data_IF_122296518644
#
_entry.id   IF_122296518644
#
_cell.length_a   1.000
_cell.length_b   1.000
_cell.length_c   1.000
_cell.angle_alpha   90.00
_cell.angle_beta   90.00
_cell.angle_gamma   90.00
#
_symmetry.space_group_name_H-M   'P 1'
#
loop_
_entity.id
_entity.type
_entity.pdbx_description
1 polymer ?
#
# COMPACT_ATOMS: atom_id res chain seq x y z
N UNK A 1 -12.64 -2.11 -5.56
CA UNK A 1 -11.44 -1.72 -6.67
C UNK A 1 -10.45 -0.84 -5.61
N UNK A 2 -9.52 -2.15 -5.87
CA UNK A 2 -8.01 -1.30 -5.13
C UNK A 2 -7.63 -0.32 -6.18
N UNK A 3 -6.79 0.35 -4.94
CA UNK A 3 -6.20 1.65 -5.46
C UNK A 3 -5.04 1.81 -5.11
N UNK A 4 -4.19 2.43 -5.70
CA UNK A 4 -2.33 2.60 -5.21
C UNK A 4 -2.75 3.10 -3.90
N UNK A 5 -4.05 3.90 -2.99
CA UNK A 5 -3.68 4.18 -1.80
C UNK A 5 -3.94 3.25 -0.78
N UNK A 6 -4.61 2.27 -1.25
CA UNK A 6 -4.91 0.72 -0.68
C UNK A 6 -3.88 0.21 0.12
N UNK A 7 -2.65 0.39 -0.72
CA UNK A 7 -1.47 -0.11 -0.39
C UNK A 7 -0.52 0.74 1.03
N UNK A 8 -0.26 -0.13 1.41
CA UNK A 8 0.33 1.11 2.71
C UNK A 8 1.50 2.19 2.58
N UNK A 9 2.42 0.95 1.78
CA UNK A 9 4.12 1.37 1.98
C UNK A 9 3.76 2.31 0.19
N UNK A 10 2.70 2.54 -0.82
CA UNK A 10 3.16 3.07 -1.92
C UNK A 10 2.42 4.42 -1.44
N UNK A 11 1.35 4.41 -0.52
CA UNK A 11 0.79 5.80 -0.11
C UNK A 11 1.58 6.38 0.84
N UNK A 12 2.38 5.80 1.89
CA UNK A 12 3.23 6.74 2.35
C UNK A 12 4.50 7.06 1.41
N UNK A 13 5.33 5.90 0.28
CA UNK A 13 5.78 6.82 -0.79
C UNK A 13 5.69 8.11 -1.26
N UNK A 14 3.83 7.93 -1.66
CA UNK A 14 3.32 8.90 -2.96
C UNK A 14 2.96 10.28 -1.76
N UNK A 15 3.30 9.92 -0.59
CA UNK A 15 3.23 11.27 0.46
C UNK A 15 4.33 12.05 0.53
N UNK A 16 5.48 10.76 1.24
CA UNK A 16 6.85 11.57 1.00
C UNK A 16 7.81 12.01 -0.41
N UNK A 17 7.00 11.57 -1.07
CA UNK A 17 7.71 12.26 -2.54
C UNK A 17 7.52 13.43 -3.44
N UNK A 18 8.58 14.13 -3.67
CA UNK A 18 8.87 14.84 -4.30
C UNK A 18 8.25 15.40 -6.03
N UNK A 19 7.98 16.56 -5.76
CA UNK A 19 7.40 16.97 -6.68
C UNK A 19 7.46 16.75 -8.27
N UNK A 20 8.51 16.51 -8.20
CA UNK A 20 9.33 16.19 -9.63
C UNK A 20 9.20 14.94 -10.04
N UNK A 21 9.18 13.71 -9.13
CA UNK A 21 8.96 11.97 -8.60
C UNK A 21 7.53 11.68 -9.36
N UNK A 22 6.47 12.71 -8.77
CA UNK A 22 5.34 12.73 -8.85
C UNK A 22 4.73 13.24 -10.63
N UNK A 23 5.29 14.14 -10.89
CA UNK A 23 5.22 14.55 -12.13
C UNK A 23 5.77 13.22 -13.29
N UNK A 24 6.91 12.47 -12.95
CA UNK A 24 7.39 11.54 -13.46
C UNK A 24 6.22 10.48 -13.81
N UNK A 25 5.87 10.20 -12.24
CA UNK A 25 4.92 8.91 -12.13
C UNK A 25 3.01 9.49 -12.66
N UNK A 26 2.94 10.56 -12.52
CA UNK A 26 2.00 10.60 -13.69
C UNK A 26 2.11 10.45 -15.34
N UNK A 27 3.05 11.43 -15.53
CA UNK A 27 3.49 10.85 -16.94
C UNK A 27 3.37 9.50 -17.39
N UNK A 28 3.95 8.59 -16.48
CA UNK A 28 3.77 7.19 -17.16
C UNK A 28 2.33 6.63 -17.03
N UNK A 29 1.70 7.11 -16.00
CA UNK A 29 0.60 6.38 -15.61
C UNK A 29 -0.79 6.94 -16.95
N UNK A 30 -0.59 8.26 -17.13
CA UNK A 30 -2.05 9.36 -18.02
C UNK A 30 -1.14 10.30 -18.85
N UNK A 31 0.05 9.36 -19.18
CA UNK A 31 1.24 9.93 -20.63
C UNK A 31 0.84 11.64 -21.14
N UNK A 32 0.39 12.54 -19.50
CA UNK A 32 0.52 13.63 -19.25
C UNK A 32 1.38 14.16 -18.03
N UNK A 33 1.86 15.21 -18.41
CA UNK A 33 2.63 15.79 -16.88
C UNK A 33 1.69 16.20 -15.91
N UNK A 34 -0.13 16.36 -16.30
CA UNK A 34 -0.71 16.86 -15.52
C UNK A 34 -0.43 18.10 -14.82
N UNK A 35 -0.99 18.21 -13.44
CA UNK A 35 -0.74 19.32 -12.52
C UNK A 35 -1.00 19.28 -11.26
N UNK A 36 -1.32 20.14 -10.07
CA UNK A 36 -1.08 20.43 -8.86
C UNK A 36 -1.88 18.99 -8.10
N UNK A 37 -2.71 18.57 -9.41
CA UNK A 37 -3.70 17.50 -8.66
C UNK A 37 -2.93 16.25 -8.96
N UNK A 38 -1.81 15.68 -9.46
CA UNK A 38 -1.26 14.80 -9.95
C UNK A 38 -1.45 13.62 -8.72
N UNK A 39 -0.69 14.38 -7.45
CA UNK A 39 -0.63 13.27 -6.25
C UNK A 39 -2.36 12.39 -6.01
N UNK A 40 -3.40 13.38 -6.39
CA UNK A 40 -5.06 13.39 -5.91
C UNK A 40 -5.03 11.68 -7.14
N UNK A 41 -4.87 11.94 -8.58
CA UNK A 41 -5.36 11.55 -9.65
C UNK A 41 -4.44 10.02 -9.14
N UNK A 42 -3.04 9.73 -8.83
CA UNK A 42 -2.72 8.58 -8.84
C UNK A 42 -3.16 8.05 -7.48
N UNK A 43 -3.17 8.30 -6.42
CA UNK A 43 -3.67 7.60 -5.30
C UNK A 43 -5.00 7.13 -5.88
N UNK A 44 -6.09 7.88 -6.64
CA UNK A 44 -7.12 7.31 -6.84
C UNK A 44 -7.04 6.17 -7.71
N UNK A 45 -5.75 5.50 -8.77
CA UNK A 45 -5.48 5.16 -10.07
C UNK A 45 -6.02 3.51 -9.25
N UNK A 46 -6.94 2.73 -10.28
CA UNK A 46 -6.90 1.55 -9.49
C UNK A 46 -6.17 0.36 -10.40
N UNK A 47 -5.23 1.04 -11.12
CA UNK A 47 -4.68 -0.17 -12.26
C UNK A 47 -5.17 0.25 -14.05
N UNK A 48 -4.49 -0.55 -14.74
CA UNK A 48 -4.81 -0.32 -16.26
C UNK A 48 -6.48 -1.82 -16.24
N UNK A 49 -6.64 -0.88 -17.37
CA UNK A 49 -7.91 -2.09 -17.76
C UNK A 49 -7.65 -3.33 -18.53
N UNK A 50 -6.66 -3.07 -19.03
CA UNK A 50 -6.05 -4.57 -20.08
C UNK A 50 -4.96 -5.43 -19.52
N UNK A 51 -5.10 -6.63 -19.80
CA UNK A 51 -4.36 -7.49 -19.28
C UNK A 51 -3.43 -7.43 -19.41
N UNK A 52 -2.29 -8.67 -18.70
CA UNK A 52 -0.68 -8.50 -18.98
C UNK A 52 -0.65 -9.30 -20.10
N UNK A 53 0.31 -9.15 -20.77
CA UNK A 53 0.87 -9.87 -22.38
C UNK A 53 -0.43 -9.43 -23.60
N UNK A 54 -1.29 -8.54 -23.02
CA UNK A 54 -2.08 -7.83 -24.18
C UNK A 54 -1.71 -7.16 -25.56
N UNK A 55 -2.23 -7.39 -26.63
CA UNK A 55 -1.76 -6.13 -27.55
C UNK A 55 -1.51 -4.58 -26.99
N UNK A 56 -2.57 -4.33 -25.90
CA UNK A 56 -2.21 -3.09 -25.47
C UNK A 56 -1.00 -2.55 -24.29
N UNK A 57 -1.14 -3.78 -23.83
CA UNK A 57 -0.03 -4.23 -22.74
C UNK A 57 1.19 -3.74 -23.81
N UNK A 58 1.62 -4.65 -24.38
CA UNK A 58 2.76 -4.51 -25.67
C UNK A 58 2.57 -3.05 -26.24
N UNK A 59 1.64 -2.36 -26.61
CA UNK A 59 1.79 -1.43 -27.37
C UNK A 59 2.01 0.05 -26.07
N UNK A 60 1.97 -0.39 -24.86
CA UNK A 60 2.05 0.57 -23.76
C UNK A 60 3.31 0.46 -23.31
N UNK A 61 3.83 -0.54 -23.65
CA UNK A 61 5.74 -1.51 -22.56
C UNK A 61 6.08 -0.59 -24.23
N UNK A 62 6.05 -0.37 -25.17
CA UNK A 62 7.32 -0.09 -26.27
C UNK A 62 6.51 1.75 -25.82
N UNK A 63 5.53 2.00 -25.86
CA UNK A 63 6.32 3.53 -25.54
C UNK A 63 6.60 4.02 -24.58
N UNK A 64 6.64 3.14 -23.53
CA UNK A 64 7.09 3.73 -22.12
C UNK A 64 8.52 3.41 -22.20
N UNK A 65 9.29 2.01 -23.33
CA UNK A 65 10.55 2.38 -23.62
C UNK A 65 11.01 3.44 -24.30
N UNK A 66 10.46 3.80 -25.10
CA UNK A 66 11.12 4.94 -25.70
C UNK A 66 10.68 6.49 -25.29
N UNK A 67 10.18 7.01 -24.58
CA UNK A 67 9.46 7.96 -24.08
C UNK A 67 10.18 7.87 -22.62
N UNK A 68 10.69 7.05 -21.80
CA UNK A 68 11.52 6.97 -20.77
C UNK A 68 12.89 6.86 -20.66
N UNK A 69 13.46 7.04 -19.58
CA UNK A 69 14.60 6.48 -19.20
C UNK A 69 14.69 6.27 -18.20
N UNK A 70 16.16 4.75 -18.04
CA UNK A 70 16.07 4.10 -17.29
C UNK A 70 16.09 4.70 -15.77
N UNK A 71 16.57 5.82 -15.64
CA UNK A 71 16.16 6.56 -14.05
C UNK A 71 15.21 7.18 -13.82
N UNK A 72 14.41 7.58 -14.59
CA UNK A 72 13.21 7.82 -14.37
C UNK A 72 11.84 6.45 -14.35
N UNK A 73 12.30 5.44 -14.65
CA UNK A 73 11.47 4.02 -14.38
C UNK A 73 12.11 3.57 -13.17
N UNK A 74 13.87 3.88 -12.86
CA UNK A 74 14.43 3.32 -11.25
C UNK A 74 13.82 4.63 -10.20
N UNK A 75 13.08 5.94 -10.50
CA UNK A 75 12.26 6.66 -9.46
C UNK A 75 11.09 5.94 -9.42
N UNK A 76 10.44 5.35 -10.76
CA UNK A 76 9.23 5.02 -10.61
C UNK A 76 8.81 3.43 -9.26
N UNK A 77 9.78 2.56 -9.51
CA UNK A 77 10.29 1.64 -9.18
C UNK A 77 10.20 1.74 -7.44
N UNK A 78 11.09 2.91 -7.06
CA UNK A 78 11.06 3.16 -5.84
C UNK A 78 9.98 3.86 -5.14
N UNK A 79 8.92 4.63 -6.33
CA UNK A 79 7.76 5.07 -5.48
C UNK A 79 6.74 3.45 -5.21
N UNK A 80 6.28 2.70 -6.73
CA UNK A 80 5.87 1.76 -6.15
C UNK A 80 6.57 0.78 -4.97
N UNK A 81 7.27 0.76 -4.84
CA UNK A 81 8.03 -0.27 -4.18
C UNK A 81 8.77 -1.41 -4.61
N UNK A 82 8.79 -1.71 -6.07
CA UNK A 82 9.35 -2.46 -6.54
C UNK A 82 10.92 -2.54 -7.07
N UNK A 83 11.23 -4.09 -7.00
CA UNK A 83 12.50 -4.04 -7.80
C UNK A 83 12.79 -3.69 -9.17
N UNK A 84 14.33 -2.62 -9.34
CA UNK A 84 14.54 -2.26 -10.70
C UNK A 84 16.02 -3.59 -11.71
N UNK A 85 15.55 -4.46 -10.83
CA UNK A 85 16.56 -5.00 -11.22
C UNK A 85 16.46 -6.03 -12.75
N UNK A 86 18.03 -5.64 -13.92
CA UNK A 86 17.63 -6.25 -14.87
C UNK A 86 17.83 -5.02 -16.10
N UNK A 87 17.08 -5.35 -17.04
CA UNK A 87 17.42 -4.45 -18.64
C UNK A 87 16.26 -3.38 -17.73
N UNK A 88 16.25 -2.18 -18.49
CA UNK A 88 15.18 -1.26 -19.22
C UNK A 88 14.01 -1.38 -19.50
N UNK A 89 14.19 -2.66 -20.66
CA UNK A 89 12.86 -3.52 -20.94
C UNK A 89 12.08 -4.22 -19.89
N UNK A 90 13.10 -4.92 -19.18
CA UNK A 90 12.42 -5.21 -18.03
C UNK A 90 11.95 -4.79 -16.76
N UNK A 91 12.66 -4.04 -16.30
CA UNK A 91 12.00 -2.98 -15.46
C UNK A 91 10.87 -2.54 -15.71
N UNK A 92 10.32 -1.87 -17.14
CA UNK A 92 9.24 -1.23 -17.65
C UNK A 92 8.48 -2.42 -17.74
N UNK A 93 8.74 -3.64 -18.17
CA UNK A 93 7.43 -4.80 -17.85
C UNK A 93 7.09 -5.17 -16.48
N UNK A 94 7.69 -5.05 -16.09
CA UNK A 94 7.71 -5.19 -14.54
C UNK A 94 6.24 -4.12 -13.70
N UNK A 95 7.24 -3.29 -13.67
CA UNK A 95 6.27 -1.96 -13.28
C UNK A 95 4.94 -1.99 -13.98
N UNK A 96 4.79 -2.23 -15.54
CA UNK A 96 3.36 -2.57 -16.00
C UNK A 96 2.66 -3.53 -15.71
N UNK A 97 2.93 -4.47 -15.76
CA UNK A 97 2.69 -5.81 -14.82
C UNK A 97 2.18 -5.63 -13.29
N UNK A 98 2.54 -5.49 -12.80
CA UNK A 98 2.19 -4.86 -11.56
C UNK A 98 1.04 -3.49 -11.78
N UNK A 99 1.13 -2.26 -12.13
CA UNK A 99 -0.48 -1.81 -12.16
C UNK A 99 -1.05 -2.47 -12.72
N UNK A 100 -1.40 -3.66 -13.97
CA UNK A 100 -2.51 -3.74 -14.02
C UNK A 100 -2.63 -4.74 -13.75
N UNK A 101 -2.01 -5.87 -12.58
CA UNK A 101 -2.64 -6.67 -11.75
C UNK A 101 -2.66 -6.11 -10.00
N UNK A 102 -2.83 -4.77 -10.04
CA UNK A 102 -2.66 -4.24 -8.78
C UNK A 102 -3.90 -4.90 -7.83
N UNK A 103 -5.34 -5.38 -8.12
CA UNK A 103 -6.24 -5.94 -7.43
C UNK A 103 -5.48 -7.20 -6.99
N UNK A 104 -4.47 -8.43 -7.64
CA UNK A 104 -4.18 -9.53 -7.15
C UNK A 104 -3.58 -9.15 -6.25
N UNK A 105 -2.62 -8.14 -5.81
CA UNK A 105 -1.44 -8.02 -5.43
C UNK A 105 -1.76 -7.11 -4.09
N UNK A 106 -2.85 -6.28 -3.77
CA UNK A 106 -3.53 -6.12 -2.76
C UNK A 106 -4.42 -6.92 -1.52
N UNK A 107 -5.04 -8.21 -2.82
CA UNK A 107 -5.64 -9.18 -1.52
C UNK A 107 -4.17 -9.90 -0.87
N UNK A 108 -2.99 -10.36 -1.44
CA UNK A 108 -1.97 -11.08 -0.79
C UNK A 108 -1.71 -10.01 0.20
N UNK A 109 -1.32 -8.71 0.24
CA UNK A 109 -1.40 -8.11 1.36
C UNK A 109 -2.45 -7.65 2.64
N UNK A 110 -3.11 -8.84 2.42
CA UNK A 110 -4.87 -8.34 3.15
C UNK A 110 -5.10 -9.94 4.01
N UNK A 111 -4.06 -10.73 3.79
CA UNK A 111 -4.59 -12.14 3.78
C UNK A 111 -3.91 -12.71 5.10
N UNK A 112 -2.91 -12.10 5.58
CA UNK A 112 -1.74 -12.62 6.42
C UNK A 112 -2.80 -11.97 8.09
N UNK A 113 -4.31 -11.80 8.07
CA UNK A 113 -4.67 -12.06 9.24
C UNK A 113 -6.46 -12.33 8.91
N UNK A 114 -6.40 -14.26 8.79
CA UNK A 114 -7.61 -14.92 9.53
C UNK A 114 -6.92 -16.48 9.05
N UNK A 115 -6.36 -17.06 10.06
CA UNK A 115 -6.02 -18.74 9.56
C UNK A 115 -6.14 -19.34 10.86
N UNK A 116 -6.49 -19.49 12.27
CA UNK A 116 -6.35 -20.52 13.29
C UNK A 116 -7.92 -19.83 13.97
N UNK A 117 -9.09 -20.40 13.81
CA UNK A 117 -9.97 -21.64 14.64
C UNK A 117 -10.78 -22.09 13.48
N UNK A 118 -10.24 -23.19 12.65
CA UNK A 118 -11.06 -24.35 11.76
C UNK A 118 -11.27 -25.08 13.49
N UNK A 119 -12.49 -25.30 13.51
CA UNK A 119 -13.86 -26.07 14.23
C UNK A 119 -13.29 -27.79 13.96
N UNK A 120 -12.47 -28.39 15.18
CA UNK A 120 -12.43 -29.59 15.39
C UNK A 120 -12.85 -30.37 16.53
N UNK A 121 -14.25 -30.28 17.09
CA UNK A 121 -14.55 -31.05 17.96
C UNK A 121 -13.88 -32.59 18.45
N UNK A 122 -14.09 -32.54 19.67
CA UNK A 122 -13.49 -33.86 20.06
C UNK A 122 -13.64 -33.97 21.89
N UNK A 123 -15.20 -34.11 22.51
CA UNK A 123 -15.01 -34.97 23.59
C UNK A 123 -13.65 -35.85 24.21
N UNK A 124 -13.19 -35.19 25.39
CA UNK A 124 -13.09 -36.47 26.66
C UNK A 124 -12.90 -35.81 27.75
N UNK A 125 -13.67 -36.49 28.89
CA UNK A 125 -13.63 -36.42 30.14
C UNK A 125 -12.54 -36.86 30.90
N UNK A 126 -12.08 -35.96 32.08
CA UNK A 126 -12.34 -36.04 33.37
C UNK A 126 -11.25 -35.07 34.16
N UNK A 127 -12.21 -35.32 35.63
CA UNK A 127 -12.59 -34.48 36.80
C UNK A 127 -10.92 -33.95 37.30
N UNK A 128 -10.81 -32.55 37.99
CA UNK A 128 -10.53 -32.49 39.90
C UNK A 128 -9.96 -31.61 40.16
N UNK A 129 -10.81 -30.57 40.90
CA UNK A 129 -10.22 -29.67 42.04
C UNK A 129 -8.93 -28.92 42.39
N UNK A 130 -8.87 -28.28 42.19
CA UNK A 130 -9.27 -27.32 43.71
C UNK A 130 -8.79 -25.92 44.03
N UNK A 131 -9.79 -25.14 44.91
CA UNK A 131 -9.30 -24.21 45.82
C UNK A 131 -8.58 -22.86 45.16
N UNK A 132 -9.39 -21.56 45.16
CA UNK A 132 -9.61 -20.60 45.84
C UNK A 132 -8.28 -20.03 46.68
N UNK A 133 -8.58 -18.59 45.95
CA UNK A 133 -7.96 -17.24 47.05
C UNK A 133 -8.38 -16.08 46.03
N UNK A 134 -9.50 -15.16 45.99
CA UNK A 134 -9.38 -14.31 47.43
C UNK A 134 -7.95 -13.05 47.35
N UNK A 135 -8.31 -12.19 46.44
CA UNK A 135 -9.19 -10.71 47.24
C UNK A 135 -8.68 -9.86 46.11
N UNK A 136 -10.00 -8.61 45.58
CA UNK A 136 -9.74 -7.38 46.19
C UNK A 136 -8.61 -6.15 46.70
N UNK A 137 -8.35 -5.03 46.62
CA UNK A 137 -9.16 -4.37 46.50
C UNK A 137 -8.95 -3.13 45.05
N UNK A 138 -9.52 -2.11 44.30
CA UNK A 138 -9.60 -0.54 44.93
C UNK A 138 -8.17 0.31 44.66
N UNK A 139 -8.13 0.67 44.72
CA UNK A 139 -9.12 2.34 44.59
C UNK A 139 -7.94 3.74 43.90
N UNK A 140 -8.92 4.60 43.69
CA UNK A 140 -8.17 6.21 43.91
C UNK A 140 -6.96 7.05 42.75
N UNK A 141 -6.75 8.13 43.02
CA UNK A 141 -7.65 9.04 42.67
C UNK A 141 -6.77 10.32 42.37
N UNK A 142 -7.71 11.43 41.61
CA UNK A 142 -7.53 12.56 42.30
C UNK A 142 -6.18 13.55 41.30
N UNK A 143 -6.66 14.55 40.60
CA UNK A 143 -6.42 16.23 41.02
C UNK A 143 -4.85 16.62 40.68
N UNK A 144 -4.83 17.58 39.56
CA UNK A 144 -4.09 19.18 39.96
C UNK A 144 -4.72 19.47 38.37
N UNK A 145 -5.72 20.27 37.84
CA UNK A 145 -5.98 21.75 38.52
C UNK A 145 -4.43 23.22 38.42
N UNK A 146 -4.13 23.79 37.63
CA UNK A 146 -3.99 25.05 37.34
C UNK A 146 -3.85 25.54 36.38
N UNK A 147 -4.92 26.36 35.81
CA UNK A 147 -4.69 27.97 36.11
C UNK A 147 -3.86 28.65 35.09
N UNK A 148 -4.71 29.72 34.75
CA UNK A 148 -4.28 31.18 34.10
C UNK A 148 -3.17 31.19 33.66
N UNK A 149 -3.08 32.62 32.16
CA UNK A 149 -3.61 33.79 32.53
C UNK A 149 -3.94 34.14 31.29
N UNK A 150 -4.74 35.43 30.95
CA UNK A 150 -5.09 36.01 29.89
C UNK A 150 -4.05 37.57 30.07
N UNK A 151 -4.19 38.37 29.00
CA UNK A 151 -3.93 39.67 28.69
C UNK A 151 -2.63 39.50 27.76
N UNK A 152 -3.08 40.62 26.52
CA UNK A 152 -3.38 41.82 25.94
C UNK A 152 -3.37 42.17 24.99
#
# INVERSE_FOLDING_TARGET
MTTLNDIQEISTALKNCKTEKIKILHKFLFDSLGDRSNRKRIREFIGFDFQVDSEEFKKKLGSVDELFLLNELITICNILNISFDGSKPEVSKRILSFLCNLEALAETSRTDIDESDLDEETANDFEKENKKSDSFEGESSNKRDSSMQCEA
#
